data_IF_775849176186
#
_entry.id   IF_775849176186
#
_cell.length_a   1.000
_cell.length_b   1.000
_cell.length_c   1.000
_cell.angle_alpha   90.00
_cell.angle_beta   90.00
_cell.angle_gamma   90.00
#
_symmetry.space_group_name_H-M   'P 1'
#
loop_
_entity.id
_entity.type
_entity.pdbx_description
1 polymer ?
#
# COMPACT_ATOMS: atom_id res chain seq x y z
N UNK A 1 26.55 -14.67 8.78
CA UNK A 1 25.38 -14.72 8.06
C UNK A 1 25.28 -14.07 7.06
N UNK A 2 25.22 -14.25 5.85
CA UNK A 2 24.58 -12.74 4.98
C UNK A 2 23.54 -12.14 5.46
N UNK A 3 24.07 -10.55 5.55
CA UNK A 3 22.75 -9.45 5.98
C UNK A 3 21.45 -9.75 5.10
N UNK A 4 20.06 -9.51 5.56
CA UNK A 4 19.11 -10.05 4.63
C UNK A 4 19.28 -8.81 3.83
N UNK A 5 18.83 -8.45 2.58
CA UNK A 5 19.07 -7.52 1.35
C UNK A 5 17.42 -7.45 1.61
N UNK A 6 17.17 -5.63 1.77
CA UNK A 6 15.00 -5.19 1.49
C UNK A 6 15.66 -4.08 1.06
N UNK A 7 15.19 -4.36 -0.44
CA UNK A 7 14.81 -2.92 -0.92
C UNK A 7 13.71 -2.54 -1.36
N UNK A 8 13.25 -0.96 -0.92
CA UNK A 8 11.91 -0.64 -1.76
C UNK A 8 11.66 -0.02 -2.76
N UNK A 9 11.61 0.09 -3.63
CA UNK A 9 11.22 0.98 -4.89
C UNK A 9 10.42 1.40 -4.67
N UNK A 10 10.08 2.63 -4.61
CA UNK A 10 8.52 3.73 -3.91
C UNK A 10 9.08 4.99 -4.79
N UNK A 11 7.73 6.41 -4.38
CA UNK A 11 7.57 7.50 -5.02
C UNK A 11 7.60 8.44 -3.31
N UNK A 12 8.24 9.29 -3.18
CA UNK A 12 7.47 9.54 -1.59
C UNK A 12 6.42 10.35 -1.72
N UNK A 13 5.82 10.66 -2.43
CA UNK A 13 3.70 10.89 -1.99
C UNK A 13 2.94 9.86 -2.21
N UNK A 14 3.54 8.57 -2.76
CA UNK A 14 2.63 7.18 -2.76
C UNK A 14 1.93 6.49 -1.78
N UNK A 15 0.82 6.83 -1.31
CA UNK A 15 0.29 6.53 -0.60
C UNK A 15 -0.04 4.78 -0.54
N UNK A 16 0.15 4.05 -1.75
CA UNK A 16 0.38 2.75 -1.95
C UNK A 16 1.71 2.56 -1.14
N UNK A 17 2.68 3.46 -1.52
CA UNK A 17 4.19 3.48 -0.78
C UNK A 17 4.18 3.31 0.69
N UNK A 18 3.74 4.68 1.44
CA UNK A 18 3.57 4.49 2.47
C UNK A 18 2.83 3.47 3.18
N UNK A 19 1.74 2.97 3.04
CA UNK A 19 1.96 1.50 3.94
C UNK A 19 3.46 0.63 3.81
N UNK A 20 3.83 0.53 2.66
CA UNK A 20 4.43 -0.59 2.89
C UNK A 20 6.10 -0.03 3.87
N UNK A 21 6.49 1.50 3.56
CA UNK A 21 6.70 1.91 4.57
C UNK A 21 6.91 2.03 6.36
N UNK A 22 5.67 1.65 6.48
CA UNK A 22 4.88 1.62 8.16
C UNK A 22 4.93 0.48 7.95
N UNK A 23 4.78 -0.69 7.62
CA UNK A 23 4.87 -2.02 7.55
C UNK A 23 6.02 -2.56 8.27
N UNK A 24 7.09 -1.90 7.25
CA UNK A 24 8.56 -2.45 7.50
C UNK A 24 9.22 -1.61 8.38
N UNK A 25 8.84 -0.09 9.14
CA UNK A 25 8.97 0.46 10.30
C UNK A 25 8.34 -0.67 11.50
N UNK A 26 7.09 -1.09 11.73
CA UNK A 26 6.55 -1.66 12.66
C UNK A 26 7.31 -2.76 12.78
N UNK A 27 7.83 -3.53 12.10
CA UNK A 27 8.87 -4.33 11.80
C UNK A 27 10.08 -4.43 12.13
N UNK A 28 10.59 -2.86 12.68
CA UNK A 28 11.66 -2.75 12.85
C UNK A 28 12.89 -3.01 11.71
N UNK A 29 12.62 -2.74 10.39
CA UNK A 29 13.08 -3.71 9.57
C UNK A 29 13.69 -2.55 8.74
N UNK A 30 15.23 -2.80 8.61
CA UNK A 30 16.45 -1.95 7.83
C UNK A 30 16.08 -2.03 6.71
N UNK A 31 15.61 -1.29 5.31
CA UNK A 31 15.81 -0.81 4.17
C UNK A 31 16.49 -0.40 3.19
N UNK A 32 16.42 -0.32 1.70
CA UNK A 32 17.30 0.43 1.42
C UNK A 32 15.70 1.51 0.23
N UNK A 33 15.84 2.57 0.79
CA UNK A 33 14.68 3.09 0.13
C UNK A 33 15.08 4.25 -1.62
N UNK A 34 14.64 3.49 -2.61
CA UNK A 34 15.12 4.01 -3.61
C UNK A 34 13.72 4.30 -4.53
N UNK A 35 13.83 6.17 -4.40
CA UNK A 35 13.14 6.90 -5.12
C UNK A 35 13.20 6.76 -6.64
N UNK A 36 11.97 6.20 -6.86
CA UNK A 36 11.53 6.23 -8.92
C UNK A 36 10.68 7.63 -8.97
N UNK A 37 11.68 8.42 -9.37
CA UNK A 37 11.91 9.91 -9.70
C UNK A 37 10.45 10.16 -10.76
N UNK A 38 10.56 9.06 -11.86
CA UNK A 38 10.23 9.37 -13.18
C UNK A 38 8.89 8.49 -13.46
N UNK A 39 7.48 8.31 -12.80
CA UNK A 39 6.61 7.53 -12.89
C UNK A 39 5.89 7.55 -14.37
N UNK A 40 5.85 8.61 -15.12
CA UNK A 40 5.70 8.87 -16.32
C UNK A 40 6.32 8.99 -17.52
N UNK A 41 7.84 9.24 -17.33
CA UNK A 41 8.27 9.28 -18.64
C UNK A 41 9.87 8.60 -18.59
N UNK A 42 10.49 8.37 -17.60
CA UNK A 42 12.12 7.63 -17.69
C UNK A 42 11.92 6.22 -16.52
N UNK A 43 11.09 5.50 -16.27
CA UNK A 43 11.10 4.34 -15.32
C UNK A 43 12.67 3.72 -15.41
N UNK A 44 13.21 3.57 -14.22
CA UNK A 44 14.49 3.35 -14.18
C UNK A 44 14.50 2.00 -14.79
N UNK A 45 16.18 1.40 -15.02
CA UNK A 45 15.99 0.36 -15.13
C UNK A 45 15.89 -1.12 -15.13
N UNK A 46 16.00 -0.68 -13.71
CA UNK A 46 15.73 -1.42 -12.72
C UNK A 46 13.99 -2.42 -12.49
N UNK A 47 13.18 -0.88 -12.43
CA UNK A 47 12.04 -1.13 -12.76
C UNK A 47 11.14 -1.24 -13.88
N UNK A 48 11.80 -1.70 -15.34
CA UNK A 48 11.94 -2.09 -16.45
C UNK A 48 12.12 -3.38 -16.84
N UNK A 49 13.40 -3.87 -15.88
CA UNK A 49 13.99 -5.30 -16.07
C UNK A 49 12.60 -6.31 -15.20
N UNK A 50 12.10 -5.79 -14.17
CA UNK A 50 11.09 -6.22 -13.60
C UNK A 50 9.46 -6.37 -14.83
N UNK A 51 9.85 -7.41 -15.61
CA UNK A 51 8.58 -8.00 -16.49
C UNK A 51 6.96 -7.59 -16.39
N UNK A 52 6.63 -7.27 -16.79
CA UNK A 52 5.93 -6.26 -17.07
C UNK A 52 3.99 -5.91 -16.97
N UNK A 53 3.20 -6.78 -16.16
CA UNK A 53 2.24 -6.59 -15.90
C UNK A 53 1.76 -5.24 -15.58
N UNK A 54 1.85 -4.69 -14.39
CA UNK A 54 1.96 -3.52 -14.18
C UNK A 54 3.61 -2.72 -13.77
N UNK A 55 3.72 -1.41 -14.50
CA UNK A 55 4.98 -1.18 -14.17
C UNK A 55 4.73 0.08 -12.98
N UNK A 56 4.05 -0.58 -11.73
CA UNK A 56 3.55 0.67 -11.14
C UNK A 56 4.29 0.00 -9.65
N UNK A 57 5.24 1.27 -8.85
CA UNK A 57 5.46 0.96 -7.49
C UNK A 57 4.23 0.98 -6.68
N UNK A 58 4.58 0.77 -4.75
CA UNK A 58 5.71 0.36 -4.87
C UNK A 58 6.25 -1.31 -4.97
N UNK A 59 7.42 -1.74 -5.33
CA UNK A 59 8.01 -2.90 -5.42
C UNK A 59 8.87 -3.47 -4.02
N UNK A 60 8.38 -4.45 -3.25
CA UNK A 60 9.51 -4.65 -2.43
C UNK A 60 10.35 -5.44 -2.77
N UNK A 61 11.98 -5.78 -2.86
CA UNK A 61 12.89 -6.56 -3.61
C UNK A 61 13.53 -6.95 -1.94
N UNK A 62 13.17 -8.33 -1.68
CA UNK A 62 13.78 -9.41 -0.72
C UNK A 62 14.91 -10.36 -1.46
N UNK A 63 15.92 -9.80 -0.92
CA UNK A 63 17.37 -10.95 -1.83
C UNK A 63 16.89 -11.74 -2.99
N UNK A 64 16.86 -10.05 -3.63
CA UNK A 64 16.94 -10.16 -5.62
C UNK A 64 15.27 -10.89 -5.59
N UNK A 65 14.39 -11.14 -4.87
CA UNK A 65 12.96 -11.64 -5.21
C UNK A 65 12.32 -10.14 -5.47
N UNK A 66 11.27 -9.80 -6.52
CA UNK A 66 9.90 -8.70 -6.36
C UNK A 66 9.00 -9.35 -5.74
N UNK A 67 8.23 -8.22 -5.00
CA UNK A 67 6.86 -8.49 -4.37
C UNK A 67 6.38 -7.12 -4.98
N UNK A 68 5.31 -7.41 -5.52
CA UNK A 68 4.50 -6.57 -6.16
C UNK A 68 3.01 -6.30 -5.43
N UNK A 69 2.21 -5.06 -5.66
CA UNK A 69 1.10 -4.75 -4.76
C UNK A 69 1.22 -4.52 -3.25
N UNK A 70 0.62 -3.09 -3.26
CA UNK A 70 1.32 -2.74 -1.56
C UNK A 70 0.45 -3.62 -0.45
N UNK A 71 -0.47 -3.85 -0.62
CA UNK A 71 -1.39 -4.88 0.49
C UNK A 71 -0.91 -6.64 0.12
N UNK A 72 -0.52 -6.77 -0.67
CA UNK A 72 0.49 -7.99 -0.89
C UNK A 72 1.92 -8.26 -0.29
N UNK A 73 2.04 -6.95 -0.12
CA UNK A 73 3.74 -6.58 0.40
C UNK A 73 3.36 -6.31 1.51
N UNK A 74 2.35 -5.38 2.42
CA UNK A 74 2.14 -5.64 3.43
C UNK A 74 2.15 -7.01 4.34
N UNK A 75 1.29 -7.91 3.71
CA UNK A 75 0.90 -9.34 4.30
C UNK A 75 1.96 -10.48 3.97
N UNK A 76 3.02 -10.29 2.90
CA UNK A 76 4.08 -10.33 3.02
C UNK A 76 5.23 -10.27 4.05
N UNK A 77 5.50 -8.85 4.51
CA UNK A 77 6.19 -8.76 5.76
C UNK A 77 5.96 -9.11 6.85
N UNK A 78 4.07 -9.17 6.82
CA UNK A 78 3.66 -10.06 8.34
C UNK A 78 4.28 -11.46 8.24
N UNK A 79 4.12 -12.18 7.30
CA UNK A 79 4.45 -13.37 7.30
C UNK A 79 5.82 -13.78 7.61
N UNK A 80 6.90 -12.72 6.86
CA UNK A 80 8.11 -13.40 6.90
C UNK A 80 9.23 -12.61 8.18
N UNK A 81 8.47 -11.24 8.42
CA UNK A 81 9.00 -10.90 10.40
C UNK A 81 8.69 -11.00 11.08
N UNK A 82 8.48 -12.53 11.43
CA UNK A 82 7.19 -12.57 12.89
C UNK A 82 7.77 -12.24 14.34
N UNK A 83 8.99 -11.75 14.54
CA UNK A 83 9.72 -11.28 15.66
C UNK A 83 8.66 -10.06 17.07
N UNK A 84 8.14 -9.38 16.11
CA UNK A 84 7.52 -8.23 15.82
C UNK A 84 5.78 -8.50 15.95
N UNK A 85 5.19 -7.19 16.63
CA UNK A 85 3.85 -7.85 16.53
C UNK A 85 3.04 -7.82 15.30
N UNK A 86 2.13 -8.69 15.21
CA UNK A 86 1.54 -8.74 14.01
C UNK A 86 0.10 -8.17 13.63
N UNK A 87 0.57 -7.71 12.06
CA UNK A 87 -0.09 -6.52 11.30
C UNK A 87 -1.65 -7.50 11.20
N UNK A 88 -1.43 -8.08 11.08
CA UNK A 88 -3.17 -8.78 10.57
C UNK A 88 -3.23 -10.07 11.97
N UNK A 89 -5.09 -9.97 12.30
CA UNK A 89 -4.67 -11.41 13.50
C UNK A 89 -5.18 -12.65 12.84
N UNK A 90 -4.54 -13.72 13.72
CA UNK A 90 -4.26 -14.64 13.58
C UNK A 90 -5.93 -15.69 13.66
N UNK A 91 -6.73 -14.92 13.99
CA UNK A 91 -8.03 -15.60 13.33
C UNK A 91 -8.66 -15.42 12.58
N UNK A 92 -8.67 -16.22 11.32
CA UNK A 92 -9.27 -16.39 9.82
C UNK A 92 -9.98 -15.57 9.58
N UNK A 93 -11.69 -15.62 10.51
CA UNK A 93 -12.43 -14.35 10.56
C UNK A 93 -12.29 -12.78 10.37
N UNK A 94 -11.43 -12.50 11.74
CA UNK A 94 -11.06 -11.33 11.54
C UNK A 94 -9.76 -10.90 10.66
N UNK A 95 -9.11 -11.75 10.67
CA UNK A 95 -8.21 -11.69 8.88
C UNK A 95 -8.29 -11.36 7.91
N UNK A 96 -9.86 -12.16 7.66
CA UNK A 96 -11.02 -11.81 6.28
C UNK A 96 -11.68 -10.36 6.42
N UNK A 97 -11.80 -10.03 7.84
CA UNK A 97 -12.54 -8.27 7.85
C UNK A 97 -11.19 -7.54 7.81
N UNK A 98 -10.57 -7.55 8.30
CA UNK A 98 -9.30 -6.66 7.94
C UNK A 98 -8.79 -6.91 6.49
N UNK A 99 -8.57 -7.97 5.61
CA UNK A 99 -8.63 -7.99 4.10
C UNK A 99 -9.85 -7.09 3.09
N UNK A 100 -11.53 -7.28 3.61
CA UNK A 100 -11.99 -6.69 3.07
C UNK A 100 -12.04 -5.07 3.06
N UNK A 101 -11.96 -4.55 4.51
CA UNK A 101 -11.65 -2.82 4.77
C UNK A 101 -10.26 -2.30 3.97
N UNK A 102 -9.35 -2.93 4.09
CA UNK A 102 -8.31 -2.78 3.23
C UNK A 102 -8.33 -2.81 1.35
N UNK A 103 -9.39 -4.02 1.29
CA UNK A 103 -9.03 -3.74 -0.39
C UNK A 103 -10.31 -2.21 -0.35
N UNK A 104 -11.50 -2.76 0.14
CA UNK A 104 -12.28 -0.77 0.46
C UNK A 104 -11.75 -0.06 0.55
N UNK A 105 -10.63 0.42 0.75
CA UNK A 105 -10.16 1.58 0.76
C UNK A 105 -9.18 1.72 -1.00
N UNK A 106 -9.06 0.51 -1.24
CA UNK A 106 -8.49 0.67 -2.78
C UNK A 106 -9.77 1.06 -3.38
N UNK A 107 -10.59 0.40 -3.73
CA UNK A 107 -11.71 0.80 -4.37
C UNK A 107 -13.07 1.49 -4.22
N UNK A 108 -12.59 2.12 -3.41
CA UNK A 108 -13.33 3.33 -2.91
C UNK A 108 -12.50 4.67 -2.98
N UNK A 109 -11.96 4.59 -1.57
CA UNK A 109 -11.57 5.78 -0.98
C UNK A 109 -10.72 6.54 -1.69
N UNK A 110 -9.61 5.47 -2.11
CA UNK A 110 -8.65 5.97 -3.44
C UNK A 110 -9.13 6.47 -4.93
N UNK A 111 -10.20 5.79 -5.40
CA UNK A 111 -10.09 6.18 -6.31
C UNK A 111 -11.50 7.46 -6.26
N UNK A 112 -12.60 7.70 -5.33
CA UNK A 112 -12.58 8.84 -5.08
C UNK A 112 -11.94 10.19 -4.68
N UNK A 113 -11.06 9.74 -3.53
CA UNK A 113 -9.53 10.78 -3.37
C UNK A 113 -9.15 11.25 -5.15
N UNK A 114 -8.94 10.11 -6.10
CA UNK A 114 -8.41 10.91 -6.94
C UNK A 114 -9.48 11.42 -8.00
N UNK A 115 -10.58 11.27 -8.38
CA UNK A 115 -11.48 12.19 -8.49
C UNK A 115 -11.57 13.06 -8.55
N UNK A 116 -11.69 13.68 -6.98
CA UNK A 116 -11.55 14.80 -6.13
C UNK A 116 -10.41 15.97 -7.16
N UNK A 117 -9.40 15.28 -7.05
CA UNK A 117 -8.29 16.22 -7.34
C UNK A 117 -8.41 16.17 -9.08
N UNK A 118 -8.82 15.79 -9.71
CA UNK A 118 -8.73 15.64 -11.37
C UNK A 118 -10.38 16.04 -11.68
N UNK A 119 -11.34 16.07 -11.21
CA UNK A 119 -12.45 16.03 -11.61
C UNK A 119 -13.23 18.42 -11.18
N UNK A 120 -13.93 18.91 -12.16
CA UNK A 120 -14.13 19.99 -11.55
C UNK A 120 -15.92 19.85 -11.98
N UNK A 121 -16.37 20.95 -10.89
CA UNK A 121 -17.88 21.17 -11.25
C UNK A 121 -19.17 20.01 -10.69
N UNK A 122 -19.99 19.62 -11.50
CA UNK A 122 -20.88 19.02 -11.02
C UNK A 122 -20.43 17.74 -10.37
N UNK A 123 -19.23 17.07 -11.27
CA UNK A 123 -18.98 15.66 -11.16
C UNK A 123 -17.89 15.67 -9.78
N UNK A 124 -17.60 16.92 -9.40
CA UNK A 124 -16.65 16.91 -8.20
C UNK A 124 -17.56 16.60 -6.76
N UNK A 125 -18.14 17.66 -7.45
CA UNK A 125 -19.69 17.78 -6.12
C UNK A 125 -20.21 16.64 -5.74
N UNK A 126 -20.31 15.61 -7.07
CA UNK A 126 -21.02 14.37 -6.56
C UNK A 126 -20.10 13.34 -6.12
N UNK A 127 -18.90 13.19 -6.37
CA UNK A 127 -17.61 12.53 -5.74
C UNK A 127 -16.97 12.69 -4.30
N UNK A 128 -17.67 14.61 -3.71
CA UNK A 128 -17.78 14.60 -2.61
C UNK A 128 -18.35 14.07 -1.70
N UNK A 129 -19.57 13.42 -2.03
CA UNK A 129 -20.77 13.06 -1.33
C UNK A 129 -20.07 11.40 -1.06
N UNK A 130 -19.69 10.97 -2.39
CA UNK A 130 -19.18 9.44 -2.17
C UNK A 130 -18.28 8.88 -1.26
N UNK A 131 -17.11 10.24 -1.69
CA UNK A 131 -15.96 10.19 -0.75
C UNK A 131 -16.32 9.98 1.12
N UNK A 132 -17.48 11.09 1.02
CA UNK A 132 -17.38 11.37 2.36
C UNK A 132 -18.13 10.14 3.48
N UNK A 133 -19.28 9.86 2.65
CA UNK A 133 -19.84 8.25 2.57
C UNK A 133 -18.85 7.28 2.96
N UNK A 134 -18.26 7.28 2.29
CA UNK A 134 -17.03 5.99 2.27
C UNK A 134 -15.88 6.29 3.34
N UNK A 135 -16.15 7.58 3.76
CA UNK A 135 -14.81 7.62 5.31
C UNK A 135 -16.12 7.54 6.16
N UNK A 136 -17.33 7.92 6.35
CA UNK A 136 -18.47 7.65 7.50
C UNK A 136 -18.44 5.93 7.48
N UNK A 137 -18.35 5.48 6.53
CA UNK A 137 -18.07 3.48 6.78
C UNK A 137 -17.34 3.19 7.29
N UNK A 138 -15.94 3.99 7.13
CA UNK A 138 -14.88 3.34 7.87
C UNK A 138 -14.99 3.99 9.36
N UNK A 139 -15.87 5.10 9.42
CA UNK A 139 -15.67 5.48 11.13
C UNK A 139 -16.70 4.53 12.03
N UNK A 140 -17.49 3.81 10.87
CA UNK A 140 -18.50 3.26 11.75
C UNK A 140 -17.85 1.82 11.84
N UNK A 141 -17.21 1.26 10.99
CA UNK A 141 -16.43 0.30 11.42
C UNK A 141 -15.23 0.23 13.19
N UNK A 142 -14.55 1.57 12.48
CA UNK A 142 -13.63 1.79 13.94
C UNK A 142 -14.25 1.95 14.99
N UNK A 143 -15.19 2.54 15.32
CA UNK A 143 -16.37 2.83 16.07
C UNK A 143 -15.45 3.42 17.62
N UNK A 144 -15.66 2.93 18.76
CA UNK A 144 -15.06 2.44 20.22
C UNK A 144 -13.44 1.56 20.15
N UNK A 145 -13.27 1.04 19.30
CA UNK A 145 -11.75 0.04 19.28
C UNK A 145 -10.75 0.52 19.47
N UNK A 146 -10.49 1.83 19.97
CA UNK A 146 -9.12 2.47 20.11
C UNK A 146 -9.57 3.22 22.30
#
# INVERSE_FOLDING_TARGET
>A
MAEEEVVLLDFWPSMFGMRVRIALAEKEMKYEYREEKELLWNKSSLLLQMKPVHKKIPVLIHNGKPIRESLIIVQYIDEVWKDKAPLMSSYPHQRAIARFWADFVDKKVYVAAMKLFTTQGEEQEATKKDFLYSLKLLEGELGDKL
#
